data_IF_212776139592
#
_entry.id   IF_212776139592
#
_cell.length_a   1.000
_cell.length_b   1.000
_cell.length_c   1.000
_cell.angle_alpha   90.00
_cell.angle_beta   90.00
_cell.angle_gamma   90.00
#
_symmetry.space_group_name_H-M   'P 1'
#
loop_
_entity.id
_entity.type
_entity.pdbx_description
1 polymer ?
#
# COMPACT_ATOMS: atom_id res chain seq x y z
N UNK A 1 -28.49 18.40 19.27
CA UNK A 1 -27.84 18.66 18.20
C UNK A 1 -27.20 16.99 18.00
N UNK A 2 -27.97 16.12 17.72
CA UNK A 2 -27.66 14.56 17.58
C UNK A 2 -26.48 15.04 16.09
N UNK A 3 -25.76 14.57 16.49
CA UNK A 3 -24.38 13.59 15.30
C UNK A 3 -25.20 12.52 15.20
N UNK A 4 -25.87 12.32 14.23
CA UNK A 4 -25.95 11.34 13.08
C UNK A 4 -24.02 10.80 12.66
N UNK A 5 -24.28 10.10 13.23
CA UNK A 5 -23.30 8.83 13.07
C UNK A 5 -22.93 9.01 11.59
N UNK A 6 -22.47 9.88 10.53
CA UNK A 6 -22.64 9.10 9.10
C UNK A 6 -21.80 7.57 9.29
N UNK A 7 -22.39 6.78 8.55
CA UNK A 7 -22.27 5.55 8.70
C UNK A 7 -21.44 5.61 7.70
N UNK A 8 -20.05 4.26 8.15
CA UNK A 8 -19.25 4.06 6.37
C UNK A 8 -20.30 3.35 5.52
N UNK A 9 -20.19 3.53 3.97
CA UNK A 9 -20.45 3.14 3.05
C UNK A 9 -20.76 1.52 3.38
N UNK A 10 -22.22 0.59 3.24
CA UNK A 10 -22.47 -0.44 4.21
C UNK A 10 -21.30 -1.79 3.37
N UNK A 11 -21.11 -1.91 2.04
CA UNK A 11 -20.21 -2.72 1.59
C UNK A 11 -19.01 -2.13 2.00
N UNK A 12 -18.49 -1.34 2.25
CA UNK A 12 -16.99 -1.11 2.48
C UNK A 12 -16.99 -1.40 4.34
N UNK A 13 -17.91 -1.09 5.19
CA UNK A 13 -17.90 -1.79 5.90
C UNK A 13 -18.22 -3.51 5.94
N UNK A 14 -18.87 -4.14 5.04
CA UNK A 14 -18.90 -5.60 4.55
C UNK A 14 -17.31 -5.81 4.52
N UNK A 15 -16.71 -5.18 3.50
CA UNK A 15 -15.26 -5.77 3.17
C UNK A 15 -14.59 -5.41 4.51
N UNK A 16 -14.31 -4.47 4.93
CA UNK A 16 -13.21 -4.34 6.41
C UNK A 16 -13.77 -5.79 7.42
N UNK A 17 -15.05 -5.47 7.62
CA UNK A 17 -15.12 -6.79 8.38
C UNK A 17 -14.79 -7.76 8.27
N UNK A 18 -15.30 -8.19 6.47
CA UNK A 18 -14.88 -9.41 5.74
C UNK A 18 -13.17 -9.76 6.29
N UNK A 19 -12.02 -8.95 5.57
CA UNK A 19 -10.92 -8.76 6.27
C UNK A 19 -10.52 -8.61 7.58
N UNK A 20 -10.99 -8.28 8.21
CA UNK A 20 -10.71 -8.61 9.84
C UNK A 20 -11.11 -9.76 10.41
N UNK A 21 -12.24 -10.36 9.64
CA UNK A 21 -12.29 -12.07 10.36
C UNK A 21 -11.56 -12.38 9.68
N UNK A 22 -11.38 -12.30 8.33
CA UNK A 22 -10.22 -13.33 7.85
C UNK A 22 -8.93 -13.53 8.86
N UNK A 23 -8.40 -12.23 8.78
CA UNK A 23 -6.90 -12.46 9.39
C UNK A 23 -6.93 -12.70 11.12
N UNK A 24 -8.19 -12.65 11.96
CA UNK A 24 -8.38 -12.88 13.59
C UNK A 24 -8.04 -14.64 13.50
N UNK A 25 -9.22 -14.94 12.08
CA UNK A 25 -8.88 -17.04 12.02
C UNK A 25 -7.17 -17.38 11.54
N UNK A 26 -6.54 -16.77 10.88
CA UNK A 26 -5.51 -16.89 10.40
C UNK A 26 -4.33 -16.70 11.96
N UNK A 27 -4.61 -15.76 12.17
CA UNK A 27 -3.52 -15.35 13.76
C UNK A 27 -4.01 -16.07 14.67
N UNK A 28 -5.12 -16.73 14.83
CA UNK A 28 -5.31 -17.97 15.84
C UNK A 28 -4.95 -19.13 15.00
N UNK A 29 -4.70 -19.48 13.86
CA UNK A 29 -4.07 -20.88 13.52
C UNK A 29 -2.75 -20.73 13.63
N UNK A 30 -2.05 -19.27 13.17
CA UNK A 30 -1.04 -19.13 13.11
C UNK A 30 -0.44 -19.25 15.03
N UNK A 31 -0.85 -19.18 16.13
CA UNK A 31 -0.64 -18.87 17.43
C UNK A 31 -0.87 -20.37 17.32
N UNK A 32 -1.70 -21.21 17.16
CA UNK A 32 -2.37 -22.45 17.40
C UNK A 32 -1.04 -23.40 16.80
N UNK A 33 -0.19 -23.02 15.88
CA UNK A 33 0.75 -23.84 15.29
C UNK A 33 2.18 -23.23 15.63
N UNK A 34 2.61 -22.16 16.20
CA UNK A 34 3.41 -21.50 16.54
C UNK A 34 4.75 -21.19 15.59
N UNK A 35 4.08 -20.46 14.79
CA UNK A 35 4.24 -19.81 13.27
C UNK A 35 4.53 -18.32 13.40
N UNK A 36 5.90 -18.16 14.37
CA UNK A 36 5.73 -16.69 14.37
C UNK A 36 6.35 -15.77 13.48
N UNK A 37 6.47 -15.97 12.37
CA UNK A 37 6.63 -15.32 10.98
C UNK A 37 5.81 -14.89 11.16
N UNK A 38 4.86 -15.88 10.55
CA UNK A 38 3.36 -15.59 9.83
C UNK A 38 2.64 -14.44 11.03
N UNK A 39 2.51 -15.42 12.07
CA UNK A 39 2.01 -14.17 13.16
C UNK A 39 2.63 -12.69 13.09
N UNK A 40 3.56 -12.34 13.15
CA UNK A 40 4.25 -11.11 12.80
C UNK A 40 3.34 -10.40 11.60
N UNK A 41 3.37 -10.85 10.75
CA UNK A 41 3.05 -10.36 9.43
C UNK A 41 1.38 -10.36 9.63
N UNK A 42 0.58 -11.04 9.94
CA UNK A 42 -1.09 -11.05 10.29
C UNK A 42 -1.11 -10.07 11.17
N UNK A 43 0.10 -9.61 12.00
CA UNK A 43 -0.08 -8.59 12.85
C UNK A 43 -0.28 -7.27 12.43
N UNK A 44 0.79 -7.29 11.39
CA UNK A 44 0.43 -5.79 10.57
C UNK A 44 -0.66 -5.83 9.77
N UNK A 45 -0.73 -6.89 8.86
CA UNK A 45 -2.07 -6.58 8.16
C UNK A 45 -3.37 -6.51 9.23
N UNK A 46 -3.30 -7.23 10.35
CA UNK A 46 -4.42 -6.36 11.24
C UNK A 46 -4.51 -4.72 11.94
N UNK A 47 -3.20 -4.57 12.42
CA UNK A 47 -3.25 -2.81 12.34
C UNK A 47 -3.66 -2.27 11.68
N UNK A 48 -3.43 -2.37 10.23
CA UNK A 48 -3.54 -1.80 9.22
C UNK A 48 -5.11 -1.86 8.34
N UNK A 49 -5.31 -2.79 8.69
CA UNK A 49 -7.36 -2.63 8.52
C UNK A 49 -7.48 -1.69 9.76
N UNK A 50 -7.34 -1.66 10.81
CA UNK A 50 -7.38 -0.70 12.03
C UNK A 50 -7.28 0.59 11.87
N UNK A 51 -5.95 0.73 10.57
CA UNK A 51 -5.60 2.51 10.37
C UNK A 51 -7.03 2.62 9.49
N UNK A 52 -6.45 1.77 8.48
CA UNK A 52 -7.64 2.37 7.33
C UNK A 52 -8.86 2.70 7.47
N UNK A 53 -9.47 2.10 8.79
CA UNK A 53 -10.96 1.86 8.80
C UNK A 53 -11.11 3.56 9.91
N UNK A 54 -9.99 3.72 10.76
CA UNK A 54 -9.82 5.16 11.32
C UNK A 54 -9.68 6.32 9.93
N UNK A 55 -9.02 6.43 9.19
CA UNK A 55 -9.10 7.37 8.63
C UNK A 55 -10.07 7.12 7.30
N UNK A 56 -10.83 6.72 7.14
CA UNK A 56 -12.20 6.35 6.36
C UNK A 56 -13.12 7.37 7.20
N UNK A 57 -13.09 6.99 8.94
CA UNK A 57 -14.07 7.50 9.40
C UNK A 57 -14.00 9.04 9.49
N UNK A 58 -12.63 9.67 9.48
CA UNK A 58 -11.78 10.42 9.33
C UNK A 58 -12.44 11.71 8.13
N UNK A 59 -11.78 10.64 7.35
CA UNK A 59 -12.24 11.38 6.23
C UNK A 59 -13.99 11.52 5.59
N UNK A 60 -14.72 10.86 5.81
CA UNK A 60 -15.98 10.99 5.43
C UNK A 60 -16.54 12.60 5.99
N UNK A 61 -16.64 13.12 6.82
CA UNK A 61 -17.05 14.40 6.89
C UNK A 61 -16.15 15.52 6.03
N UNK A 62 -15.17 15.16 5.69
CA UNK A 62 -14.10 16.23 4.79
C UNK A 62 -14.15 16.38 3.78
N UNK A 63 -14.74 14.61 3.13
CA UNK A 63 -15.57 14.94 2.04
C UNK A 63 -16.64 15.34 1.30
N UNK A 64 -17.50 15.43 2.46
CA UNK A 64 -19.02 16.10 2.29
C UNK A 64 -18.67 17.54 2.79
N UNK A 65 -17.92 18.05 3.02
CA UNK A 65 -17.61 19.15 3.25
C UNK A 65 -16.72 20.26 2.11
N UNK A 66 -15.77 19.55 2.08
CA UNK A 66 -14.32 20.22 0.58
C UNK A 66 -15.38 19.70 -0.47
N UNK A 67 -15.84 20.26 -1.04
CA UNK A 67 -15.26 20.29 -3.07
C UNK A 67 -14.52 20.45 -3.75
N UNK A 68 -13.12 20.12 -3.33
CA UNK A 68 -11.67 20.74 -3.65
C UNK A 68 -10.63 19.47 -4.09
N UNK A 69 -10.30 19.44 -5.51
CA UNK A 69 -9.54 18.11 -5.43
C UNK A 69 -8.42 17.88 -4.92
N UNK A 70 -7.50 18.69 -4.06
CA UNK A 70 -6.50 18.73 -3.33
C UNK A 70 -7.11 18.10 -2.10
N UNK A 71 -8.30 17.97 -1.17
CA UNK A 71 -8.40 17.35 -0.24
C UNK A 71 -9.31 16.11 -0.70
N UNK A 72 -9.70 15.97 -1.80
CA UNK A 72 -9.79 14.50 -2.92
C UNK A 72 -8.72 13.82 -2.79
N UNK A 73 -7.50 14.31 -3.23
CA UNK A 73 -6.05 13.59 -3.43
C UNK A 73 -5.47 13.33 -2.50
N UNK A 74 -5.62 14.34 -1.37
CA UNK A 74 -5.42 13.82 0.09
C UNK A 74 -6.08 12.37 0.97
N UNK A 75 -7.59 12.62 0.77
CA UNK A 75 -7.88 11.59 1.06
C UNK A 75 -7.75 10.25 0.86
N UNK A 76 -7.60 9.92 -0.93
CA UNK A 76 -7.36 8.64 -1.68
C UNK A 76 -5.89 8.26 -1.47
N UNK A 77 -4.58 9.23 -1.46
CA UNK A 77 -3.49 8.69 -0.71
C UNK A 77 -3.34 8.21 0.56
N UNK A 78 -4.43 9.14 1.72
CA UNK A 78 -4.38 8.36 2.75
C UNK A 78 -4.86 7.26 3.24
N UNK A 79 -5.74 6.56 1.97
CA UNK A 79 -6.49 5.28 2.46
C UNK A 79 -5.90 4.50 1.46
N UNK A 80 -4.80 4.99 0.96
CA UNK A 80 -4.42 3.59 -0.03
C UNK A 80 -3.11 3.40 0.61
N UNK A 81 -2.52 3.79 1.50
CA UNK A 81 -1.11 3.84 2.22
C UNK A 81 -1.41 2.31 3.03
N UNK A 82 -2.81 2.59 4.12
CA UNK A 82 -3.17 1.29 4.88
C UNK A 82 -3.09 0.04 3.94
N UNK A 83 -3.67 0.34 2.26
CA UNK A 83 -3.53 -1.16 1.57
C UNK A 83 -2.82 -1.85 1.10
N UNK A 84 -1.51 -0.71 0.97
CA UNK A 84 -0.81 -1.58 0.44
C UNK A 84 0.10 -2.28 1.52
N UNK A 85 0.53 -2.65 2.49
CA UNK A 85 0.76 -3.45 3.56
C UNK A 85 -0.61 -4.61 3.05
N UNK A 86 -1.61 -4.40 3.72
CA UNK A 86 -2.84 -5.31 4.08
C UNK A 86 -2.90 -6.56 2.48
N UNK A 87 -2.70 -6.08 1.31
CA UNK A 87 -2.09 -6.42 -0.02
C UNK A 87 -0.73 -7.53 -0.05
N UNK A 88 0.42 -6.59 0.58
CA UNK A 88 1.99 -7.12 0.48
C UNK A 88 2.05 -8.19 1.28
N UNK A 89 1.68 -8.19 2.35
CA UNK A 89 1.97 -9.11 3.35
C UNK A 89 1.22 -10.38 2.80
N UNK A 90 -0.36 -10.35 2.18
CA UNK A 90 -1.14 -11.36 2.02
C UNK A 90 -0.51 -11.77 0.97
N UNK A 91 0.00 -11.13 -0.11
CA UNK A 91 0.69 -11.95 -1.21
C UNK A 91 2.43 -12.61 -0.73
N UNK A 92 3.02 -11.84 0.00
CA UNK A 92 4.34 -12.64 0.52
C UNK A 92 3.88 -13.99 1.43
N UNK A 93 2.93 -13.59 2.15
CA UNK A 93 2.41 -14.97 3.02
C UNK A 93 1.95 -15.96 2.08
N UNK A 94 1.24 -15.87 1.22
CA UNK A 94 1.10 -16.83 0.14
C UNK A 94 2.16 -17.42 -0.95
N UNK A 95 3.02 -16.54 -0.90
CA UNK A 95 4.27 -16.96 -1.54
C UNK A 95 5.18 -17.96 -0.76
N UNK A 96 5.19 -17.89 0.73
CA UNK A 96 6.01 -18.88 1.82
C UNK A 96 5.72 -20.15 1.80
N UNK A 97 4.61 -20.83 0.79
CA UNK A 97 3.77 -21.91 0.90
C UNK A 97 4.82 -22.19 -0.93
N UNK A 98 6.04 -23.81 -0.37
CA UNK A 98 6.29 -24.39 -1.97
C UNK A 98 4.95 -25.00 -2.79
N UNK A 99 3.87 -25.07 -1.82
CA UNK A 99 2.63 -25.70 -2.52
C UNK A 99 1.19 -24.75 -2.26
N UNK A 100 0.08 -24.22 -2.69
CA UNK A 100 -0.38 -23.09 -2.21
C UNK A 100 -1.73 -24.76 -1.85
N UNK A 101 -1.99 -25.69 -2.79
CA UNK A 101 -2.82 -26.44 -2.55
C UNK A 101 -3.00 -27.12 -0.80
N UNK A 102 -1.53 -26.99 -0.45
CA UNK A 102 -1.58 -27.87 0.85
C UNK A 102 -1.44 -26.39 2.50
N UNK A 103 -1.34 -25.07 1.46
CA UNK A 103 -1.03 -24.20 2.71
C UNK A 103 -2.36 -23.65 3.41
N UNK A 104 -2.71 -24.31 4.59
CA UNK A 104 -3.36 -23.99 5.47
C UNK A 104 -4.35 -21.97 5.65
N UNK A 105 -3.45 -21.63 5.16
CA UNK A 105 -3.45 -19.83 5.70
C UNK A 105 -4.40 -19.59 4.27
N UNK A 106 -4.13 -20.65 2.79
CA UNK A 106 -4.14 -20.11 1.72
C UNK A 106 -5.27 -19.65 1.39
N UNK A 107 -6.83 -19.72 1.42
CA UNK A 107 -8.05 -19.34 1.51
C UNK A 107 -8.07 -17.95 2.57
N UNK A 108 -8.02 -17.77 3.12
CA UNK A 108 -8.36 -16.67 4.09
C UNK A 108 -7.25 -15.47 3.17
N UNK A 109 -6.03 -15.71 2.97
CA UNK A 109 -5.03 -14.76 2.51
C UNK A 109 -6.01 -14.19 1.30
N UNK A 110 -6.33 -15.78 0.48
CA UNK A 110 -6.48 -14.89 -1.16
C UNK A 110 -7.85 -14.18 -0.79
N UNK A 111 -8.65 -14.77 0.11
CA UNK A 111 -10.04 -13.33 0.43
C UNK A 111 -9.55 -11.77 0.83
N UNK A 112 -8.31 -12.11 1.68
CA UNK A 112 -7.91 -10.54 2.35
C UNK A 112 -7.08 -9.80 1.20
N UNK A 113 -6.48 -10.56 0.66
CA UNK A 113 -5.98 -10.06 -1.19
C UNK A 113 -6.72 -9.61 -1.97
N UNK A 114 -7.91 -10.53 -2.37
CA UNK A 114 -8.86 -10.09 -3.38
C UNK A 114 -9.55 -8.71 -2.52
N UNK A 115 -10.12 -8.49 -1.49
CA UNK A 115 -11.05 -8.04 -1.16
C UNK A 115 -10.04 -6.38 -1.49
N UNK A 116 -9.17 -6.38 -0.35
CA UNK A 116 -8.05 -5.25 -0.41
C UNK A 116 -7.66 -4.68 -1.41
N UNK A 117 -7.52 -5.21 -2.50
CA UNK A 117 -7.16 -4.49 -3.93
C UNK A 117 -8.81 -4.28 -4.42
N UNK A 118 -9.68 -5.14 -4.26
CA UNK A 118 -11.24 -3.83 -4.09
C UNK A 118 -11.47 -3.04 -3.88
N UNK A 119 -11.12 -2.71 -2.46
CA UNK A 119 -10.87 -1.58 -1.96
C UNK A 119 -9.62 -0.29 -2.67
N UNK A 120 -8.83 -0.98 -3.17
CA UNK A 120 -7.71 0.20 -3.54
C UNK A 120 -8.45 0.24 -4.81
N UNK A 121 -8.94 -0.91 -5.67
CA UNK A 121 -9.93 0.24 -6.55
C UNK A 121 -10.96 1.19 -6.67
N UNK A 122 -11.29 1.03 -5.08
CA UNK A 122 -12.62 1.61 -4.98
C UNK A 122 -12.10 3.02 -4.45
N UNK A 123 -11.00 3.17 -3.86
CA UNK A 123 -10.37 4.29 -3.25
C UNK A 123 -9.83 5.00 -4.54
N UNK A 124 -9.22 4.37 -5.33
CA UNK A 124 -8.85 5.38 -6.61
C UNK A 124 -9.56 5.39 -8.04
N UNK A 125 -10.34 4.62 -8.32
CA UNK A 125 -11.74 4.94 -9.62
C UNK A 125 -13.00 5.55 -8.79
N UNK A 126 -13.30 5.08 -7.70
CA UNK A 126 -14.55 5.27 -7.20
C UNK A 126 -14.77 6.66 -6.06
N UNK A 127 -13.83 6.81 -5.42
CA UNK A 127 -13.67 7.83 -4.44
C UNK A 127 -14.23 9.69 -5.32
N UNK A 128 -15.22 10.03 -6.42
CA UNK A 128 -15.12 10.89 -6.81
C UNK A 128 -16.35 12.02 -6.03
N UNK A 129 -16.23 13.13 -6.34
CA UNK A 129 -16.48 14.74 -5.51
C UNK A 129 -18.30 14.12 -5.42
N UNK A 130 -18.55 13.54 -6.56
CA UNK A 130 -20.30 13.24 -6.83
C UNK A 130 -20.66 12.05 -6.65
N UNK A 131 -19.90 11.03 -6.08
CA UNK A 131 -20.25 9.59 -6.26
C UNK A 131 -20.78 8.92 -4.95
N UNK A 132 -20.95 9.74 -3.61
CA UNK A 132 -21.82 8.90 -2.83
C UNK A 132 -22.44 7.86 -3.16
N UNK A 133 -23.73 8.08 -4.27
CA UNK A 133 -25.09 7.68 -4.39
C UNK A 133 -24.77 6.81 -5.87
N UNK A 134 -23.53 6.51 -6.38
CA UNK A 134 -23.53 5.40 -7.66
C UNK A 134 -22.70 3.63 -7.15
N UNK A 135 -22.96 3.44 -5.71
CA UNK A 135 -22.53 2.00 -5.64
C UNK A 135 -23.64 1.09 -5.00
N UNK A 136 -24.67 1.09 -6.24
CA UNK A 136 -26.47 1.23 -6.11
C UNK A 136 -26.47 -0.02 -7.14
N UNK A 137 -25.59 -0.52 -8.25
CA UNK A 137 -26.19 -1.81 -9.28
C UNK A 137 -24.59 -2.22 -9.95
N UNK A 138 -24.41 -3.47 -8.69
CA UNK A 138 -23.96 -4.23 -9.85
C UNK A 138 -23.42 -5.80 -9.01
N UNK A 139 -24.51 -6.60 -8.96
CA UNK A 139 -23.85 -7.86 -8.43
C UNK A 139 -23.12 -8.76 -9.30
N UNK A 140 -22.69 -8.52 -9.87
CA UNK A 140 -21.83 -8.94 -10.92
C UNK A 140 -20.31 -9.37 -10.36
N UNK A 141 -20.00 -10.91 -10.56
CA UNK A 141 -18.69 -11.44 -10.22
C UNK A 141 -17.78 -10.39 -11.64
N UNK A 142 -16.48 -9.61 -10.96
CA UNK A 142 -15.98 -8.72 -11.77
C UNK A 142 -15.17 -9.16 -12.98
N UNK A 143 -15.39 -9.68 -14.32
CA UNK A 143 -14.45 -9.74 -15.07
C UNK A 143 -13.34 -8.81 -15.28
N UNK A 144 -12.12 -9.82 -15.74
CA UNK A 144 -11.02 -9.02 -15.34
C UNK A 144 -10.78 -8.29 -16.65
N UNK A 145 -10.79 -7.13 -16.68
CA UNK A 145 -10.23 -6.10 -17.76
C UNK A 145 -8.73 -6.09 -17.85
N UNK A 146 -8.16 -6.61 -18.95
CA UNK A 146 -6.92 -6.62 -18.86
C UNK A 146 -5.99 -5.57 -19.65
N UNK A 147 -6.45 -4.60 -19.95
CA UNK A 147 -6.24 -3.43 -20.96
C UNK A 147 -5.46 -2.05 -20.00
N UNK A 148 -4.38 -2.70 -19.01
CA UNK A 148 -3.56 -1.53 -18.83
C UNK A 148 -2.29 -2.84 -19.41
N UNK A 149 -1.82 -2.36 -20.70
CA UNK A 149 -0.08 -2.86 -21.27
C UNK A 149 0.46 -1.48 -21.09
N UNK A 150 0.79 -2.04 -19.39
CA UNK A 150 2.44 -1.39 -19.29
C UNK A 150 2.94 -2.56 -19.82
N UNK A 151 3.45 -1.60 -21.24
CA UNK A 151 4.32 -2.38 -21.70
C UNK A 151 5.26 -3.10 -20.98
N UNK A 152 6.60 -4.31 -21.09
CA UNK A 152 7.45 -4.32 -20.30
C UNK A 152 8.34 -3.75 -20.81
N UNK A 153 9.42 -2.59 -20.10
CA UNK A 153 10.58 -2.13 -20.84
C UNK A 153 11.03 -3.38 -21.31
N UNK A 154 11.27 -3.67 -22.66
CA UNK A 154 12.47 -4.71 -23.09
C UNK A 154 13.82 -3.94 -22.96
N UNK A 155 14.12 -3.80 -22.18
CA UNK A 155 15.03 -3.66 -21.44
C UNK A 155 16.20 -4.93 -22.04
N UNK A 156 17.65 -4.90 -23.32
CA UNK A 156 18.41 -5.87 -22.86
C UNK A 156 18.48 -6.80 -22.27
N UNK A 157 18.66 -7.97 -22.48
CA UNK A 157 19.07 -9.29 -22.01
C UNK A 157 19.75 -9.16 -20.61
N UNK A 158 19.43 -9.27 -19.47
CA UNK A 158 19.69 -9.67 -17.59
C UNK A 158 20.94 -9.29 -17.66
N UNK A 159 21.30 -8.05 -17.63
CA UNK A 159 22.21 -7.79 -16.99
C UNK A 159 22.19 -7.83 -15.74
N UNK A 160 23.42 -8.97 -14.68
CA UNK A 160 22.81 -9.23 -13.04
C UNK A 160 22.75 -7.62 -12.43
N UNK A 161 21.72 -7.35 -12.10
CA UNK A 161 21.28 -6.22 -11.11
C UNK A 161 22.58 -6.55 -10.24
N UNK A 162 23.91 -5.62 -10.19
CA UNK A 162 24.64 -5.73 -9.09
C UNK A 162 23.90 -5.06 -8.15
N UNK A 163 23.94 -5.61 -6.83
CA UNK A 163 23.20 -5.46 -5.93
C UNK A 163 23.10 -4.01 -5.54
N UNK A 164 22.06 -3.36 -6.16
CA UNK A 164 21.69 -2.27 -6.37
C UNK A 164 21.32 -1.37 -4.68
N UNK A 165 22.22 -0.39 -4.35
CA UNK A 165 21.80 0.62 -3.25
C UNK A 165 20.35 1.27 -3.48
N UNK A 166 19.25 0.75 -2.88
CA UNK A 166 18.33 1.77 -2.88
C UNK A 166 17.61 2.46 -1.53
N UNK A 167 17.70 3.91 -1.84
CA UNK A 167 16.54 4.80 -0.81
C UNK A 167 15.64 4.61 -0.93
N UNK A 168 14.65 4.15 0.36
CA UNK A 168 13.07 4.44 0.24
C UNK A 168 13.12 5.53 1.05
N UNK A 169 11.77 6.35 0.88
CA UNK A 169 11.63 7.54 1.45
C UNK A 169 10.21 7.39 1.27
N UNK A 170 9.49 6.81 2.69
CA UNK A 170 8.30 6.26 3.10
C UNK A 170 7.62 6.75 4.56
N UNK A 171 7.02 7.40 4.77
CA UNK A 171 6.76 7.79 6.31
C UNK A 171 6.39 6.74 6.87
N UNK A 172 5.31 5.54 6.36
CA UNK A 172 4.79 4.36 7.15
C UNK A 172 5.64 3.34 7.44
N UNK A 173 5.98 3.01 8.32
CA UNK A 173 7.25 1.61 8.74
C UNK A 173 6.84 0.48 8.36
N UNK A 174 5.41 0.18 7.88
CA UNK A 174 5.07 -0.72 7.49
C UNK A 174 5.03 -1.29 6.24
N UNK A 175 5.23 0.06 5.59
CA UNK A 175 5.51 0.36 3.99
C UNK A 175 7.04 0.03 3.42
N UNK A 176 7.57 0.25 4.68
CA UNK A 176 9.19 0.73 4.33
C UNK A 176 9.67 -0.96 4.55
N UNK A 177 9.46 -1.33 5.39
CA UNK A 177 9.57 -2.52 6.02
C UNK A 177 9.32 -3.93 4.57
N UNK A 178 7.95 -3.49 4.21
CA UNK A 178 6.97 -4.59 3.41
C UNK A 178 8.56 -4.57 1.99
N UNK A 179 8.42 -2.86 1.63
CA UNK A 179 9.31 -2.61 0.11
C UNK A 179 10.95 -3.08 0.45
N UNK A 180 11.24 -2.95 1.76
CA UNK A 180 12.56 -3.66 2.20
C UNK A 180 12.71 -4.82 1.89
N UNK A 181 11.39 -5.61 2.23
CA UNK A 181 11.26 -7.27 1.78
C UNK A 181 11.17 -7.55 1.00
N UNK A 182 10.65 -6.61 0.00
CA UNK A 182 10.31 -7.38 -1.51
C UNK A 182 11.58 -6.83 -2.61
N UNK A 183 12.28 -5.36 -2.04
CA UNK A 183 13.80 -5.14 -2.51
C UNK A 183 14.72 -6.24 -2.49
N UNK A 184 14.94 -6.69 -1.21
CA UNK A 184 15.84 -8.00 -0.83
C UNK A 184 15.64 -8.99 -1.74
N UNK A 185 14.64 -9.09 -1.76
CA UNK A 185 14.37 -10.84 -2.65
C UNK A 185 14.99 -10.53 -4.44
N UNK A 186 15.09 -8.94 -4.63
CA UNK A 186 15.62 -8.84 -5.72
C UNK A 186 16.84 -9.12 -5.69
N UNK A 187 17.80 -8.77 -4.27
CA UNK A 187 19.22 -8.94 -4.25
C UNK A 187 19.64 -7.52 -4.02
N UNK A 188 18.35 -6.33 -3.83
CA UNK A 188 18.77 -5.00 -3.68
C UNK A 188 19.47 -4.78 -2.57
N UNK A 189 20.06 -3.92 -2.03
CA UNK A 189 20.26 -3.74 -0.54
C UNK A 189 19.41 -1.95 -0.34
N UNK A 190 18.30 -2.08 0.79
CA UNK A 190 17.31 -1.45 0.93
C UNK A 190 17.86 0.05 2.32
N UNK A 191 17.89 1.08 1.74
CA UNK A 191 18.15 1.87 3.03
C UNK A 191 16.80 2.73 3.38
N UNK A 192 15.72 2.93 4.34
CA UNK A 192 14.62 3.79 4.40
C UNK A 192 15.26 4.50 5.26
N UNK A 193 14.37 5.88 5.19
CA UNK A 193 14.15 7.07 5.83
C UNK A 193 12.73 7.64 5.96
N UNK A 194 12.42 8.22 7.05
CA UNK A 194 11.00 8.47 6.92
C UNK A 194 10.22 9.92 6.72
N UNK A 195 11.58 11.03 5.88
CA UNK A 195 11.09 12.23 5.81
C UNK A 195 12.07 12.53 4.54
N UNK A 196 11.45 13.28 4.02
CA UNK A 196 11.62 13.76 2.42
C UNK A 196 13.26 14.62 2.92
N UNK A 197 13.51 15.47 4.30
CA UNK A 197 14.78 16.14 4.74
C UNK A 197 16.10 15.02 5.06
N UNK A 198 15.46 13.60 5.42
CA UNK A 198 16.04 12.66 6.02
C UNK A 198 16.45 12.31 4.68
N UNK A 199 15.53 11.95 3.64
CA UNK A 199 16.07 11.79 1.95
C UNK A 199 17.11 12.66 1.81
N UNK A 200 17.02 14.50 1.60
CA UNK A 200 17.93 15.05 0.70
C UNK A 200 19.62 14.73 1.74
N UNK A 201 19.66 14.43 3.04
CA UNK A 201 20.61 14.21 4.00
C UNK A 201 20.88 12.94 3.16
N UNK A 202 20.33 11.75 3.05
CA UNK A 202 21.02 10.64 2.65
C UNK A 202 21.54 10.58 1.17
N UNK A 203 20.92 11.76 0.32
CA UNK A 203 21.35 11.33 -0.76
C UNK A 203 22.70 12.63 -1.27
N UNK A 204 22.83 13.32 -0.32
CA UNK A 204 24.13 14.21 0.18
C UNK A 204 25.78 12.93 -0.25
N UNK A 205 25.67 12.20 0.54
CA UNK A 205 26.85 10.89 0.73
C UNK A 205 26.66 10.45 -1.21
N UNK A 206 25.61 10.17 -2.09
CA UNK A 206 26.16 9.73 -3.20
C UNK A 206 25.68 8.33 -3.39
N UNK A 207 25.48 7.35 -2.57
CA UNK A 207 25.72 5.71 -2.45
C UNK A 207 24.92 5.23 -3.18
N UNK A 208 23.12 5.74 -3.71
CA UNK A 208 22.05 5.31 -4.02
C UNK A 208 21.77 4.84 -5.62
N UNK A 209 21.63 4.00 -6.24
CA UNK A 209 21.56 3.27 -7.33
C UNK A 209 20.09 4.02 -7.73
N UNK A 210 19.53 3.44 -6.71
CA UNK A 210 17.73 4.12 -6.96
C UNK A 210 16.98 4.89 -5.80
N UNK A 211 16.06 5.59 -5.70
CA UNK A 211 15.60 6.19 -5.32
C UNK A 211 13.92 6.08 -4.73
N UNK A 212 13.39 4.85 -3.81
CA UNK A 212 11.67 5.06 -4.06
C UNK A 212 11.27 6.23 -3.21
N UNK A 213 10.27 6.87 -3.90
CA UNK A 213 10.06 7.82 -3.18
C UNK A 213 8.30 8.12 -3.07
N UNK A 214 8.08 8.01 -1.89
CA UNK A 214 6.63 8.84 -1.74
C UNK A 214 6.29 10.10 -2.31
N UNK A 215 5.08 10.61 -2.94
CA UNK A 215 5.12 11.90 -3.05
C UNK A 215 3.80 12.69 -1.69
N UNK A 216 3.10 11.79 -0.57
CA UNK A 216 2.82 12.06 -0.20
C UNK A 216 3.50 12.50 1.45
N UNK A 217 4.82 12.52 1.19
CA UNK A 217 5.32 12.74 2.56
C UNK A 217 4.30 13.82 3.19
N UNK A 218 4.79 13.68 4.52
CA UNK A 218 4.83 15.22 5.86
C UNK A 218 6.00 16.01 5.67
N UNK A 219 5.57 16.89 6.10
CA UNK A 219 6.48 17.84 5.74
C UNK A 219 7.02 18.50 4.53
N UNK A 220 8.22 18.45 3.77
CA UNK A 220 8.49 18.66 2.58
C UNK A 220 7.98 17.50 1.96
N UNK A 221 6.80 17.75 0.73
CA UNK A 221 6.61 16.94 -0.42
C UNK A 221 7.76 16.28 -1.16
N UNK A 222 7.52 14.50 -1.71
CA UNK A 222 8.05 14.09 -2.48
C UNK A 222 8.08 14.84 -3.74
N UNK A 223 7.12 15.95 -4.54
CA UNK A 223 7.40 16.94 -5.36
C UNK A 223 8.83 17.94 -4.85
N UNK A 224 9.21 18.01 -3.53
CA UNK A 224 9.84 19.66 -3.59
C UNK A 224 11.09 18.39 -3.28
N UNK A 225 11.15 17.46 -2.87
CA UNK A 225 12.61 16.55 -2.71
C UNK A 225 13.13 16.74 -4.17
N UNK A 226 12.27 16.08 -5.00
CA UNK A 226 12.37 15.66 -6.46
C UNK A 226 13.10 17.02 -7.37
N UNK A 227 12.38 17.98 -6.96
CA UNK A 227 12.64 19.11 -7.35
C UNK A 227 14.00 20.28 -6.73
N UNK A 228 14.15 19.34 -5.96
CA UNK A 228 15.73 19.81 -5.05
C UNK A 228 16.81 18.92 -5.76
N UNK A 229 16.53 17.52 -6.21
CA UNK A 229 16.96 16.46 -6.54
C UNK A 229 17.85 17.02 -8.17
N UNK A 230 16.64 18.06 -8.82
CA UNK A 230 16.89 18.14 -10.14
C UNK A 230 17.38 19.51 -10.22
N UNK A 231 17.70 19.95 -9.20
CA UNK A 231 18.88 21.14 -9.45
C UNK A 231 20.09 20.86 -8.42
N UNK A 232 20.33 19.96 -8.03
CA UNK A 232 21.44 19.38 -7.57
C UNK A 232 22.41 18.42 -8.46
N UNK A 233 21.57 17.34 -8.91
CA UNK A 233 22.04 16.72 -10.23
C UNK A 233 21.59 16.58 -11.37
N UNK A 234 22.75 16.23 -12.06
CA UNK A 234 22.27 16.13 -13.57
C UNK A 234 21.65 14.73 -13.98
N UNK A 235 20.83 15.13 -14.88
CA UNK A 235 20.48 13.39 -15.13
C UNK A 235 20.94 12.12 -15.44
N UNK A 236 22.48 12.33 -15.76
CA UNK A 236 23.54 11.50 -15.25
C UNK A 236 23.84 11.02 -14.30
N UNK A 237 23.81 11.72 -13.22
CA UNK A 237 24.64 11.62 -11.76
C UNK A 237 22.92 12.08 -11.02
N UNK A 238 21.47 11.50 -11.54
CA UNK A 238 21.00 10.99 -10.82
C UNK A 238 21.00 9.48 -10.30
N UNK A 239 20.43 9.26 -9.15
CA UNK A 239 19.82 7.98 -8.68
C UNK A 239 18.29 7.45 -9.88
#
# INVERSE_FOLDING_TARGET
MNHEQQKLPHEIEISLRGIQGNCERLIGLAQSRSEDSYLDDLLKIQKEVGVFRKILREAIPQLDAAHDPDTLRRVRHDLTNPLNPIIGYSEMLLEESEDLEDNPYASDLIKIRTTGRALLRWVSEGLSTSSLSMVRNNGAEPEVSQDQEVRPYEGSESEEIECSCVLIVEDNPDNQELLARLLARFGCKATPVDTGEAALEALEDGQFDLVLLDIGLPGISGFEVLTSLRKRFTPAELP
#
